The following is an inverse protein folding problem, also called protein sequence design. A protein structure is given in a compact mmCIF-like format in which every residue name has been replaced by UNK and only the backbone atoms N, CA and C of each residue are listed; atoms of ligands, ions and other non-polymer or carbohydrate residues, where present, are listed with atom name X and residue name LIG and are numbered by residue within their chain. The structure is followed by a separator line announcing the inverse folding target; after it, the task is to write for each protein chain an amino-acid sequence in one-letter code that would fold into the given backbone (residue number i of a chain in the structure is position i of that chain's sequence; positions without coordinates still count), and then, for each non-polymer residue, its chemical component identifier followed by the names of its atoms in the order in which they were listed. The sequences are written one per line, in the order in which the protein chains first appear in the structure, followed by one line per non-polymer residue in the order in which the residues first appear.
data_IF_528779134013
#
_entry.id   IF_528779134013
#
_cell.length_a   1.000
_cell.length_b   1.000
_cell.length_c   1.000
_cell.angle_alpha   90.00
_cell.angle_beta   90.00
_cell.angle_gamma   90.00
#
_symmetry.space_group_name_H-M   'P 1'
#
loop_
_entity.id
_entity.type
_entity.pdbx_description
1 polymer ?
#
# COMPACT_ATOMS: atom_id res chain seq x y z
N UNK A 1 10.71 6.12 -7.46
CA UNK A 1 10.56 7.18 -5.72
C UNK A 1 10.15 5.63 -5.03
N UNK A 2 10.75 5.42 -3.78
CA UNK A 2 10.63 5.13 -2.54
C UNK A 2 9.37 5.45 -1.82
N UNK A 3 9.09 4.41 -0.94
CA UNK A 3 7.68 4.78 -0.14
C UNK A 3 7.64 6.02 1.05
N UNK A 4 6.68 6.47 0.62
CA UNK A 4 6.53 7.72 1.87
C UNK A 4 5.36 8.06 2.02
N UNK A 5 5.34 8.67 3.73
CA UNK A 5 4.11 9.36 4.18
C UNK A 5 4.47 10.15 5.36
N UNK A 6 3.07 11.27 5.15
CA UNK A 6 3.12 12.23 6.33
C UNK A 6 1.84 11.90 6.91
N UNK A 7 1.89 11.73 8.19
CA UNK A 7 0.47 11.49 9.09
C UNK A 7 0.12 13.06 10.01
N UNK A 8 -0.76 13.81 9.74
CA UNK A 8 -1.38 14.57 10.57
C UNK A 8 -2.47 14.21 11.36
N UNK A 9 -2.80 14.27 12.59
CA UNK A 9 -3.56 14.36 13.21
C UNK A 9 -4.44 15.73 14.14
N UNK A 10 -5.05 16.43 13.49
CA UNK A 10 -5.68 17.98 13.94
C UNK A 10 -6.37 17.43 15.20
N UNK A 11 -6.01 18.41 16.34
CA UNK A 11 -6.64 17.79 17.31
C UNK A 11 -8.09 18.86 17.70
N UNK A 12 -8.21 19.73 16.84
CA UNK A 12 -9.50 20.51 17.32
C UNK A 12 -10.48 20.50 16.42
N UNK A 13 -9.99 19.72 15.04
CA UNK A 13 -10.79 18.91 14.44
C UNK A 13 -11.43 17.63 14.63
N UNK A 14 -10.65 16.94 15.38
CA UNK A 14 -10.16 15.23 15.53
C UNK A 14 -10.30 14.33 14.18
N UNK A 15 -9.31 15.10 12.78
CA UNK A 15 -9.54 14.56 12.29
C UNK A 15 -7.84 14.06 11.54
N UNK A 16 -8.33 13.30 10.56
CA UNK A 16 -6.63 12.69 10.88
C UNK A 16 -6.26 12.57 8.95
N UNK A 17 -5.11 13.42 8.35
CA UNK A 17 -4.88 13.30 7.04
C UNK A 17 -3.41 12.39 7.16
N UNK A 18 -3.67 11.75 5.75
CA UNK A 18 -2.45 11.06 5.53
C UNK A 18 -2.16 11.28 4.32
N UNK A 19 -1.19 11.94 4.19
CA UNK A 19 -0.04 12.36 2.39
C UNK A 19 0.22 10.86 2.37
N UNK A 20 0.63 10.35 1.30
CA UNK A 20 0.85 8.90 1.07
C UNK A 20 1.41 8.51 -0.44
N UNK A 21 2.27 8.13 -0.88
CA UNK A 21 2.52 7.34 -2.57
C UNK A 21 1.89 6.15 -2.73
N UNK A 22 0.40 6.54 -3.01
CA UNK A 22 -0.29 5.47 -3.10
C UNK A 22 -0.83 5.22 -4.55
N UNK A 23 -1.20 3.94 -5.48
CA UNK A 23 -2.24 3.93 -6.11
C UNK A 23 -3.44 3.41 -5.95
N UNK A 24 -3.74 3.56 -4.73
CA UNK A 24 -5.44 3.86 -4.43
C UNK A 24 -5.76 4.03 -3.39
N UNK A 25 -5.44 5.49 -2.91
CA UNK A 25 -5.62 6.33 -1.72
C UNK A 25 -7.23 6.12 -1.31
N UNK A 26 -8.44 6.15 -1.67
CA UNK A 26 -9.76 5.66 -1.29
C UNK A 26 -9.69 4.13 -0.91
N UNK A 27 -8.84 3.40 -1.07
CA UNK A 27 -9.47 1.55 -0.80
C UNK A 27 -8.61 1.87 0.64
N UNK A 28 -6.86 2.54 0.62
CA UNK A 28 -6.29 2.75 1.91
C UNK A 28 -7.48 3.34 3.09
N UNK A 29 -7.81 4.40 2.48
CA UNK A 29 -8.86 5.25 3.60
C UNK A 29 -9.77 4.01 4.12
N UNK A 30 -10.17 3.18 3.47
CA UNK A 30 -11.07 2.36 3.58
C UNK A 30 -10.83 1.23 4.51
N UNK A 31 -9.42 0.47 4.43
CA UNK A 31 -8.67 -0.24 5.26
C UNK A 31 -7.77 0.21 6.28
N UNK A 32 -7.68 1.49 6.60
CA UNK A 32 -6.87 1.96 6.90
C UNK A 32 -8.12 2.61 8.52
N UNK A 33 -9.34 2.86 7.63
CA UNK A 33 -10.58 2.84 8.61
C UNK A 33 -10.60 1.62 9.38
N UNK A 34 -11.06 0.60 8.55
CA UNK A 34 -12.27 -0.06 8.77
C UNK A 34 -11.22 -1.91 9.20
N UNK A 35 -10.09 -1.69 9.16
CA UNK A 35 -9.29 -2.98 9.79
C UNK A 35 -8.05 -2.56 10.56
N UNK A 36 -7.69 -1.23 10.20
CA UNK A 36 -6.39 -0.61 11.45
C UNK A 36 -7.28 0.08 12.18
N UNK A 37 -8.21 0.27 12.20
CA UNK A 37 -8.74 1.20 13.56
C UNK A 37 -8.15 2.37 13.67
N UNK A 38 -7.98 2.97 13.19
CA UNK A 38 -6.73 4.55 12.64
C UNK A 38 -8.07 5.54 13.29
N UNK A 39 -9.26 5.26 12.50
CA UNK A 39 -9.97 6.57 12.99
C UNK A 39 -11.81 6.32 12.37
N UNK A 40 -12.84 6.58 12.48
CA UNK A 40 -13.70 6.39 11.34
C UNK A 40 -13.71 7.05 9.97
N UNK A 41 -14.05 6.25 9.00
CA UNK A 41 -14.04 7.13 8.09
C UNK A 41 -13.99 8.54 7.27
N UNK A 42 -15.25 8.83 8.20
CA UNK A 42 -15.65 10.44 8.14
C UNK A 42 -14.30 10.88 8.61
N UNK A 43 -13.40 10.57 9.42
CA UNK A 43 -12.95 11.31 10.36
C UNK A 43 -11.25 11.10 9.46
N UNK A 44 -11.27 10.17 8.40
CA UNK A 44 -9.55 9.95 7.87
C UNK A 44 -9.77 10.63 6.58
N UNK A 45 -8.85 11.00 6.22
CA UNK A 45 -8.33 11.75 5.00
C UNK A 45 -7.46 11.38 4.36
N UNK A 46 -7.10 10.50 3.26
CA UNK A 46 -6.02 9.99 2.42
C UNK A 46 -5.83 10.58 1.00
N UNK A 47 -4.00 11.29 0.54
CA UNK A 47 -4.14 11.60 -0.30
C UNK A 47 -2.65 10.98 -0.74
N UNK A 48 -2.79 10.87 -2.21
CA UNK A 48 -1.73 10.53 -2.98
C UNK A 48 -1.20 11.91 -3.51
N UNK A 49 -0.39 12.55 -3.48
CA UNK A 49 0.04 13.21 -3.98
C UNK A 49 0.99 13.11 -5.96
N UNK A 50 1.29 13.77 -6.67
CA UNK A 50 2.21 12.57 -7.79
C UNK A 50 3.18 11.86 -7.07
N UNK A 51 2.97 10.74 -7.74
CA UNK A 51 3.55 10.06 -7.68
C UNK A 51 4.80 9.00 -8.59
N UNK A 52 6.43 9.11 -8.14
CA UNK A 52 7.42 8.69 -9.32
C UNK A 52 7.12 7.35 -8.97
N UNK A 53 5.98 6.69 -9.81
CA UNK A 53 5.85 5.45 -10.29
C UNK A 53 5.76 4.37 -8.89
N UNK A 54 4.38 3.62 -9.13
CA UNK A 54 4.24 2.27 -8.01
C UNK A 54 4.35 1.21 -8.65
N UNK A 55 3.84 0.87 -9.86
CA UNK A 55 4.43 -0.43 -10.49
C UNK A 55 3.90 -1.65 -9.58
N UNK A 56 2.71 -1.28 -8.79
CA UNK A 56 2.24 -2.35 -7.84
C UNK A 56 2.65 -2.67 -6.34
N UNK A 57 4.19 -2.12 -6.12
CA UNK A 57 4.32 -2.13 -4.90
C UNK A 57 3.58 -1.25 -4.06
N UNK A 58 2.83 -0.04 -5.01
CA UNK A 58 2.64 1.15 -3.67
C UNK A 58 0.89 0.91 -4.05
N UNK A 59 -0.08 -0.61 -3.85
CA UNK A 59 -1.22 -0.37 -3.89
C UNK A 59 -1.48 -1.02 -2.34
N UNK A 60 -0.43 -1.42 -1.88
CA UNK A 60 -0.75 -1.92 -0.47
C UNK A 60 -1.01 -0.64 0.48
N UNK A 61 -1.59 -0.83 1.97
CA UNK A 61 -1.32 -0.38 2.82
C UNK A 61 -0.49 -0.80 3.95
N UNK A 62 0.78 -0.05 4.24
CA UNK A 62 1.76 -0.53 4.79
C UNK A 62 2.00 0.10 6.22
N UNK A 63 2.86 -0.48 7.75
CA UNK A 63 2.59 -0.03 8.93
C UNK A 63 3.21 1.45 8.70
N UNK A 64 4.08 1.93 7.92
CA UNK A 64 4.13 3.27 8.06
C UNK A 64 3.13 4.26 8.01
N UNK A 65 1.99 4.05 7.08
CA UNK A 65 1.08 4.87 7.23
C UNK A 65 0.38 5.15 8.68
N UNK A 66 0.34 4.10 9.57
CA UNK A 66 -0.45 4.33 10.33
C UNK A 66 0.63 4.57 11.49
N UNK A 67 1.84 4.09 11.70
CA UNK A 67 2.81 4.66 12.82
C UNK A 67 2.81 6.37 12.56
N UNK A 68 3.15 6.66 11.18
CA UNK A 68 2.84 7.89 10.97
C UNK A 68 1.94 8.72 11.76
N UNK A 69 0.22 8.37 11.06
CA UNK A 69 -0.48 8.37 12.10
C UNK A 69 -0.60 8.41 13.55
N UNK A 70 -0.64 7.49 14.14
CA UNK A 70 -0.52 7.04 15.48
C UNK A 70 0.32 8.31 16.18
N UNK A 71 1.82 8.10 15.57
CA UNK A 71 2.69 9.26 16.29
C UNK A 71 1.91 10.83 16.21
N UNK A 72 1.77 11.00 15.06
CA UNK A 72 1.24 12.60 15.07
C UNK A 72 0.56 12.78 15.76
N UNK A 73 -0.58 11.83 16.29
CA UNK A 73 -1.93 11.78 17.43
C UNK A 73 -0.83 12.24 18.46
N UNK A 74 0.17 11.39 18.96
CA UNK A 74 0.75 11.09 20.28
C UNK A 74 1.51 12.41 20.63
N UNK A 75 2.40 12.88 19.62
CA UNK A 75 3.12 14.28 19.64
C UNK A 75 3.11 15.22 19.73
N UNK A 76 1.33 14.89 18.41
CA UNK A 76 1.03 16.57 18.37
C UNK A 76 1.53 17.64 17.27
N UNK A 77 2.31 16.77 16.45
CA UNK A 77 2.85 17.55 15.24
C UNK A 77 2.70 16.41 14.15
N UNK A 78 2.82 16.88 13.15
CA UNK A 78 3.40 16.01 11.63
C UNK A 78 4.41 15.07 11.42
N UNK A 79 4.19 13.76 11.58
CA UNK A 79 5.39 12.83 11.28
C UNK A 79 5.26 12.65 9.85
N UNK A 80 6.15 12.84 9.67
CA UNK A 80 6.71 12.39 8.16
C UNK A 80 7.82 11.20 7.61
N UNK A 81 7.72 9.80 7.35
CA UNK A 81 8.58 8.88 7.27
C UNK A 81 9.02 8.71 5.69
N UNK A 82 10.02 8.42 5.29
CA UNK A 82 10.40 8.29 3.99
C UNK A 82 11.13 7.18 3.64
N UNK A 83 11.31 6.29 3.33
CA UNK A 83 12.20 4.82 3.19
C UNK A 83 13.69 5.45 2.16
N UNK A 84 14.43 4.58 2.58
CA UNK A 84 15.42 4.43 1.77
C UNK A 84 15.18 3.71 0.65
N UNK A 85 16.40 3.26 -0.12
CA UNK A 85 16.12 2.32 -1.09
C UNK A 85 16.71 1.06 -0.57
N UNK A 86 17.21 0.29 0.50
CA UNK A 86 17.26 -0.68 0.99
C UNK A 86 16.17 -1.23 1.79
N UNK A 87 15.46 -0.14 2.33
CA UNK A 87 14.04 -0.99 3.10
C UNK A 87 12.89 -1.08 2.08
N UNK A 88 13.10 -0.35 0.80
CA UNK A 88 12.23 -0.96 -0.39
C UNK A 88 12.54 -2.06 -0.72
N UNK A 89 13.54 -2.39 -0.60
CA UNK A 89 13.93 -3.88 -0.98
C UNK A 89 13.69 -5.11 0.13
N UNK A 90 13.80 -4.54 1.43
CA UNK A 90 13.90 -5.68 2.69
C UNK A 90 12.13 -5.61 2.63
N UNK A 91 10.94 -4.75 2.73
CA UNK A 91 10.16 -4.85 3.59
C UNK A 91 8.62 -4.32 2.12
N UNK A 92 9.02 -3.83 0.87
CA UNK A 92 7.62 -3.73 0.12
C UNK A 92 7.02 -5.11 -0.74
N UNK A 93 6.10 -4.75 -1.11
CA UNK A 93 5.63 -6.13 -1.70
C UNK A 93 6.23 -6.50 -2.89
N UNK A 94 6.84 -7.73 -2.81
CA UNK A 94 7.60 -8.07 -3.79
C UNK A 94 6.37 -9.27 -4.61
N UNK A 95 7.03 -9.03 -5.96
CA UNK A 95 6.34 -9.77 -7.39
C UNK A 95 7.26 -10.84 -7.43
N UNK A 96 5.98 -11.82 -8.31
CA UNK A 96 6.53 -13.24 -8.72
C UNK A 96 6.62 -14.30 -7.32
N UNK A 97 8.13 -15.25 -6.90
CA UNK A 97 8.46 -15.94 -6.48
C UNK A 97 7.17 -17.65 -7.04
N UNK A 98 6.49 -17.86 -7.93
CA UNK A 98 5.87 -18.92 -8.59
C UNK A 98 7.17 -19.74 -8.69
N UNK A 99 6.57 -21.11 -8.07
CA UNK A 99 7.30 -22.42 -8.54
C UNK A 99 6.05 -22.74 -9.15
N UNK A 100 6.06 -23.16 -10.39
CA UNK A 100 4.96 -23.89 -11.21
C UNK A 100 4.98 -25.08 -11.80
N UNK A 101 4.44 -26.17 -12.45
CA UNK A 101 4.17 -27.23 -13.10
C UNK A 101 3.19 -27.33 -14.10
N UNK A 102 3.71 -27.17 -15.41
CA UNK A 102 2.71 -26.74 -16.78
C UNK A 102 2.50 -28.02 -17.50
N UNK A 103 1.53 -28.84 -18.04
CA UNK A 103 1.81 -30.04 -18.31
C UNK A 103 0.66 -29.26 -19.66
N UNK A 104 1.31 -29.67 -21.01
CA UNK A 104 0.37 -29.11 -22.08
C UNK A 104 0.09 -30.54 -23.31
N UNK A 105 -1.16 -30.73 -23.91
CA UNK A 105 -1.44 -31.74 -24.31
C UNK A 105 -1.43 -31.54 -25.86
N UNK A 106 -1.15 -31.77 -26.33
CA UNK A 106 -1.52 -31.74 -28.40
C UNK A 106 -1.94 -32.68 -28.51
N UNK A 107 -2.69 -32.93 -30.20
CA UNK A 107 -3.05 -34.03 -30.54
C UNK A 107 -1.66 -33.92 -32.08
N UNK A 108 -2.22 -35.04 -32.98
CA UNK A 108 -1.37 -35.47 -33.79
C UNK A 108 -0.91 -34.21 -34.62
N UNK A 109 -2.16 -33.95 -34.75
CA UNK A 109 -1.65 -31.98 -36.03
C UNK A 109 -0.99 -31.16 -35.28
N UNK A 110 -0.36 -31.04 -34.18
CA UNK A 110 -0.07 -30.24 -32.96
C UNK A 110 -0.86 -28.96 -32.49
N UNK A 111 -2.28 -29.47 -32.43
CA UNK A 111 -3.24 -28.92 -31.85
C UNK A 111 -3.07 -28.84 -30.42
N UNK A 112 -3.40 -27.81 -29.40
CA UNK A 112 -3.42 -28.15 -28.28
C UNK A 112 -4.96 -28.32 -27.76
N UNK A 113 -5.01 -29.50 -26.93
CA UNK A 113 -5.86 -30.36 -27.00
C UNK A 113 -6.20 -30.40 -24.78
N UNK A 114 -5.36 -29.79 -24.55
CA UNK A 114 -4.82 -29.19 -23.09
C UNK A 114 -3.92 -28.78 -22.12
N UNK A 115 -4.29 -27.99 -21.01
CA UNK A 115 -3.23 -27.04 -20.24
C UNK A 115 -3.44 -27.75 -18.75
N UNK A 116 -2.69 -28.16 -18.14
CA UNK A 116 -3.22 -28.12 -16.84
C UNK A 116 -1.39 -27.36 -16.51
N UNK A 117 -1.60 -26.61 -15.09
CA UNK A 117 -1.14 -25.39 -13.97
C UNK A 117 -1.62 -25.64 -12.73
#
# INVERSE_FOLDING_TARGET
EPRAALGHYDKAEDHYTCWTTSQNPHVARLVMSAFYNVAPENKLRVIAPDVGGGFGSKIYIYPEEIVCLWASKKTGVPVKWVADRTESFLADAHGRDHVSTVEMAFDKDNRITGLKV
#
